data_IF_021480862063
#
_entry.id   IF_021480862063
#
_cell.length_a   1.000
_cell.length_b   1.000
_cell.length_c   1.000
_cell.angle_alpha   90.00
_cell.angle_beta   90.00
_cell.angle_gamma   90.00
#
_symmetry.space_group_name_H-M   'P 1'
#
loop_
_entity.id
_entity.type
_entity.pdbx_description
1 polymer ?
#
# COMPACT_ATOMS: atom_id res chain seq x y z
N UNK A 1 -19.97 -17.85 14.38
CA UNK A 1 -18.76 -17.69 14.26
C UNK A 1 -17.42 -17.46 15.13
N UNK A 2 -17.37 -17.58 15.64
CA UNK A 2 -16.20 -17.41 16.34
C UNK A 2 -15.26 -16.51 16.08
N UNK A 3 -15.07 -15.29 16.46
CA UNK A 3 -14.31 -14.32 15.45
C UNK A 3 -12.17 -14.70 15.98
N UNK A 4 -11.73 -15.19 14.50
CA UNK A 4 -10.39 -15.32 14.67
C UNK A 4 -9.58 -14.25 15.06
N UNK A 5 -8.35 -14.45 16.05
CA UNK A 5 -7.76 -13.79 16.59
C UNK A 5 -5.90 -13.59 16.40
N UNK A 6 -5.63 -13.27 16.04
CA UNK A 6 -3.49 -12.78 16.21
C UNK A 6 -3.21 -13.61 17.11
N UNK A 7 -2.44 -14.83 17.15
CA UNK A 7 -1.64 -15.28 18.46
C UNK A 7 -0.65 -14.19 18.90
N UNK A 8 -0.02 -13.05 18.41
CA UNK A 8 0.41 -12.16 18.82
C UNK A 8 0.52 -10.93 18.67
N UNK A 9 0.57 -10.05 19.41
CA UNK A 9 1.21 -8.82 19.40
C UNK A 9 2.02 -8.35 18.13
N UNK A 10 3.35 -9.20 17.90
CA UNK A 10 4.06 -8.88 16.48
C UNK A 10 3.53 -9.26 15.38
N UNK A 11 2.57 -10.43 15.60
CA UNK A 11 2.30 -10.99 14.71
C UNK A 11 0.88 -9.73 14.04
N UNK A 12 0.16 -9.48 14.71
CA UNK A 12 -0.82 -8.24 14.31
C UNK A 12 0.09 -7.17 13.56
N UNK A 13 1.35 -6.54 14.50
CA UNK A 13 1.92 -5.84 13.97
C UNK A 13 2.93 -5.74 12.62
N UNK A 14 3.52 -7.24 12.33
CA UNK A 14 3.58 -7.59 11.21
C UNK A 14 2.54 -7.61 10.26
N UNK A 15 1.80 -7.79 10.31
CA UNK A 15 0.54 -8.07 9.37
C UNK A 15 -0.21 -6.93 8.68
N UNK A 16 -0.31 -5.94 9.63
CA UNK A 16 -0.95 -4.45 9.52
C UNK A 16 0.39 -3.70 8.46
N UNK A 17 1.19 -3.50 9.31
CA UNK A 17 2.55 -3.05 8.46
C UNK A 17 2.77 -3.70 6.77
N UNK A 18 2.74 -5.05 7.22
CA UNK A 18 3.02 -5.98 6.05
C UNK A 18 1.38 -5.41 4.78
N UNK A 19 0.19 -4.85 5.36
CA UNK A 19 -0.84 -4.57 4.32
C UNK A 19 -0.40 -2.86 4.03
N UNK A 20 0.39 -2.30 4.68
CA UNK A 20 0.73 -0.55 4.47
C UNK A 20 1.69 -0.62 3.69
N UNK A 21 2.94 -1.46 3.82
CA UNK A 21 4.10 -1.74 3.24
C UNK A 21 4.12 -2.29 1.77
N UNK A 22 3.73 -1.93 0.78
CA UNK A 22 3.41 -2.16 -0.82
C UNK A 22 4.67 -1.77 -1.53
N UNK A 23 3.67 -1.61 -2.88
CA UNK A 23 4.49 -0.93 -4.23
C UNK A 23 4.46 0.61 -3.60
N UNK A 24 3.25 0.95 -2.82
CA UNK A 24 3.21 2.47 -2.85
C UNK A 24 4.63 3.02 -1.87
N UNK A 25 5.41 2.35 -0.85
CA UNK A 25 6.99 2.60 -0.44
C UNK A 25 7.89 2.37 -1.15
N UNK A 26 7.88 1.92 -2.30
CA UNK A 26 9.06 1.51 -2.54
C UNK A 26 9.20 2.01 -3.96
N UNK A 27 8.21 2.18 -4.64
CA UNK A 27 8.05 3.12 -6.25
C UNK A 27 7.37 4.21 -6.11
N UNK A 28 5.93 4.19 -5.79
CA UNK A 28 5.59 5.37 -5.70
C UNK A 28 5.79 6.00 -4.83
N UNK A 29 6.54 6.45 -3.69
CA UNK A 29 6.76 7.36 -2.51
C UNK A 29 8.49 7.99 -3.16
N UNK A 30 9.09 7.14 -3.65
CA UNK A 30 10.38 7.66 -4.37
C UNK A 30 10.41 8.78 -5.33
N UNK A 31 9.13 7.94 -6.83
CA UNK A 31 9.08 8.74 -7.30
C UNK A 31 8.35 9.64 -7.32
N UNK A 32 7.36 10.25 -6.58
CA UNK A 32 6.72 11.31 -6.02
C UNK A 32 7.36 12.22 -5.05
N UNK A 33 8.47 10.93 -4.29
CA UNK A 33 10.10 12.09 -3.84
C UNK A 33 10.61 13.50 -4.84
N UNK A 34 11.04 12.43 -6.14
CA UNK A 34 11.71 12.93 -7.07
C UNK A 34 11.15 13.93 -7.64
N UNK A 35 9.39 14.52 -8.35
CA UNK A 35 9.08 14.91 -8.73
C UNK A 35 8.71 16.06 -7.92
N UNK A 36 9.12 16.34 -6.39
CA UNK A 36 8.13 17.43 -5.62
C UNK A 36 9.40 17.60 -4.66
N UNK A 37 10.75 17.39 -5.43
CA UNK A 37 11.38 18.43 -4.66
C UNK A 37 12.63 17.71 -3.33
N UNK A 38 12.16 16.60 -3.43
CA UNK A 38 13.06 15.95 -2.68
C UNK A 38 12.76 15.74 -0.92
N UNK A 39 13.68 16.01 -0.35
CA UNK A 39 13.84 15.74 1.37
C UNK A 39 12.88 17.09 1.60
N UNK A 40 12.65 17.83 1.18
CA UNK A 40 11.64 19.10 1.62
C UNK A 40 10.21 18.25 1.72
N UNK A 41 9.83 17.76 0.53
CA UNK A 41 8.52 16.79 0.32
C UNK A 41 8.60 15.69 1.77
N UNK A 42 9.96 14.96 2.00
CA UNK A 42 9.57 13.73 2.48
C UNK A 42 9.59 14.65 4.01
N UNK A 43 10.19 15.62 4.28
CA UNK A 43 9.96 15.91 5.59
C UNK A 43 8.37 16.94 5.47
N UNK A 44 8.05 17.20 4.71
CA UNK A 44 5.67 17.91 4.51
C UNK A 44 5.23 15.88 4.95
N UNK A 45 5.36 15.46 4.03
CA UNK A 45 5.30 13.88 3.71
C UNK A 45 4.93 13.02 5.62
N UNK A 46 5.95 13.76 6.27
CA UNK A 46 6.12 12.65 7.47
C UNK A 46 4.82 13.67 8.23
N UNK A 47 4.76 14.77 8.20
CA UNK A 47 4.06 15.62 8.97
C UNK A 47 2.64 14.93 8.57
N UNK A 48 2.24 14.95 7.63
CA UNK A 48 0.89 14.68 7.00
C UNK A 48 0.60 13.43 7.33
N UNK A 49 1.46 12.34 7.64
CA UNK A 49 1.34 10.96 8.02
C UNK A 49 0.58 11.17 9.00
N UNK A 50 1.41 11.94 10.04
CA UNK A 50 0.86 11.82 11.54
C UNK A 50 -0.32 12.35 11.78
N UNK A 51 -0.56 13.72 10.81
CA UNK A 51 -1.43 14.08 11.29
C UNK A 51 -2.61 13.98 11.08
N UNK A 52 -2.61 13.36 8.98
CA UNK A 52 -3.80 12.72 8.26
C UNK A 52 -3.94 11.40 8.65
N UNK A 53 -2.38 10.86 8.14
CA UNK A 53 -2.53 8.86 8.17
C UNK A 53 -2.63 8.25 9.47
N UNK A 54 -2.49 8.46 10.79
CA UNK A 54 -2.42 8.11 12.07
C UNK A 54 -3.57 8.61 12.64
N UNK A 55 -4.12 9.40 12.59
CA UNK A 55 -5.80 9.51 13.07
C UNK A 55 -6.64 8.53 12.73
N UNK A 56 -6.95 8.70 11.06
CA UNK A 56 -7.75 7.75 9.94
C UNK A 56 -7.59 6.59 10.36
N UNK A 57 -6.06 5.89 10.24
CA UNK A 57 -5.42 4.13 10.53
C UNK A 57 -6.52 4.02 12.10
N UNK A 58 -6.09 4.71 13.38
CA UNK A 58 -6.38 4.39 14.25
C UNK A 58 -8.33 4.16 14.44
N UNK A 59 -8.99 5.03 13.77
CA UNK A 59 -10.68 5.06 13.71
C UNK A 59 -10.92 3.44 12.63
N UNK A 60 -10.07 3.21 11.14
CA UNK A 60 -10.73 2.47 10.92
C UNK A 60 -10.33 1.29 11.88
N UNK A 61 -9.21 1.07 12.70
CA UNK A 61 -8.60 -0.20 13.50
C UNK A 61 -10.12 -0.27 14.88
N UNK A 62 -10.12 0.91 15.21
CA UNK A 62 -11.52 1.17 16.29
C UNK A 62 -12.70 0.02 16.04
N UNK A 63 -13.17 1.01 14.31
CA UNK A 63 -14.39 0.42 14.04
C UNK A 63 -14.49 -0.99 14.06
N UNK A 64 -13.21 -1.22 13.45
CA UNK A 64 -12.69 -3.47 13.59
C UNK A 64 -12.89 -4.17 14.69
N UNK A 65 -11.94 -3.44 15.68
CA UNK A 65 -12.14 -3.75 17.14
C UNK A 65 -13.09 -3.67 17.61
N UNK A 66 -14.24 -2.61 17.78
CA UNK A 66 -14.92 -2.31 18.69
C UNK A 66 -16.02 -3.62 17.93
N UNK A 67 -16.63 -3.67 16.96
CA UNK A 67 -17.78 -4.48 15.93
C UNK A 67 -17.14 -5.74 15.78
N UNK A 68 -15.84 -6.29 16.27
CA UNK A 68 -15.82 -7.91 15.63
C UNK A 68 -16.08 -8.36 14.42
N UNK A 69 -16.41 -7.66 13.64
CA UNK A 69 -16.77 -7.81 12.13
C UNK A 69 -15.97 -7.51 10.78
N UNK A 70 -16.22 -8.08 10.30
CA UNK A 70 -16.04 -7.65 8.87
C UNK A 70 -16.80 -6.39 8.19
N UNK A 71 -16.47 -5.23 7.02
CA UNK A 71 -16.50 -4.19 7.06
C UNK A 71 -18.27 -3.79 7.21
N UNK A 72 -19.03 -4.05 6.35
CA UNK A 72 -20.62 -4.44 6.23
C UNK A 72 -21.11 -4.72 7.83
N UNK A 73 -20.69 -5.25 8.15
CA UNK A 73 -21.28 -6.06 9.59
C UNK A 73 -20.89 -4.92 10.37
N UNK A 74 -19.49 -4.72 10.55
CA UNK A 74 -18.71 -3.36 11.47
C UNK A 74 -19.76 -2.49 11.25
N UNK A 75 -20.12 -1.46 10.64
CA UNK A 75 -20.55 -0.55 10.62
C UNK A 75 -22.34 -0.90 10.99
N UNK A 76 -23.53 -1.94 10.52
CA UNK A 76 -24.11 -2.14 11.08
C UNK A 76 -24.29 -2.23 12.38
N UNK A 77 -23.16 -3.03 13.26
CA UNK A 77 -23.20 -3.34 14.53
C UNK A 77 -22.67 -1.97 15.26
N UNK A 78 -22.46 -1.09 14.73
CA UNK A 78 -21.99 0.19 15.28
C UNK A 78 -23.14 1.68 15.13
N UNK A 79 -23.47 1.45 13.91
CA UNK A 79 -24.40 2.53 13.37
C UNK A 79 -25.36 2.56 14.53
N UNK A 80 -25.99 3.58 14.58
CA UNK A 80 -27.71 4.57 14.68
C UNK A 80 -28.88 3.36 14.10
N UNK A 81 -29.97 3.03 14.82
CA UNK A 81 -31.02 2.55 14.09
C UNK A 81 -31.67 3.48 13.12
N UNK A 82 -31.47 3.18 11.71
CA UNK A 82 -32.16 4.03 10.75
C UNK A 82 -31.17 4.46 9.62
N UNK A 83 -29.75 4.75 10.00
CA UNK A 83 -28.73 5.03 9.81
C UNK A 83 -28.00 4.06 8.65
N UNK A 84 -27.04 4.87 7.61
CA UNK A 84 -27.51 4.11 6.38
C UNK A 84 -25.43 4.08 5.99
N UNK A 85 -25.07 4.18 7.04
CA UNK A 85 -23.40 4.37 7.25
C UNK A 85 -23.12 2.63 6.79
N UNK A 86 -23.39 1.59 6.73
CA UNK A 86 -22.80 0.49 6.62
C UNK A 86 -22.87 0.03 4.93
N UNK A 87 -23.59 1.18 4.30
CA UNK A 87 -23.22 1.65 2.64
C UNK A 87 -21.64 1.40 2.15
N UNK A 88 -21.17 2.29 3.22
CA UNK A 88 -19.83 2.18 2.99
C UNK A 88 -19.07 1.31 3.09
N UNK A 89 -19.11 0.14 3.48
CA UNK A 89 -19.11 -1.30 3.42
C UNK A 89 -18.54 -1.87 2.68
N UNK A 90 -20.12 -1.67 1.33
CA UNK A 90 -20.12 -2.55 0.19
C UNK A 90 -19.04 -1.43 -0.59
N UNK A 91 -18.73 0.10 -0.27
CA UNK A 91 -17.65 0.52 -1.75
C UNK A 91 -16.53 0.03 -1.13
N UNK A 92 -16.01 -0.13 0.40
CA UNK A 92 -14.91 -0.70 0.83
C UNK A 92 -14.47 -1.95 0.19
N UNK A 93 -15.52 -2.90 0.25
CA UNK A 93 -14.88 -4.56 -0.27
C UNK A 93 -15.27 -4.41 -1.71
N UNK A 94 -15.99 -3.07 -2.66
CA UNK A 94 -15.63 -2.58 -3.90
C UNK A 94 -14.10 -1.87 -4.13
N UNK A 95 -13.71 -1.60 -3.23
CA UNK A 95 -12.08 -0.47 -3.31
C UNK A 95 -11.08 -2.18 -3.30
N UNK A 96 -11.40 -2.53 -2.53
CA UNK A 96 -10.36 -3.92 -2.35
C UNK A 96 -10.55 -5.06 -3.59
N UNK A 97 -11.60 -4.70 -4.56
CA UNK A 97 -11.99 -6.04 -5.23
C UNK A 97 -10.70 -5.31 -6.59
N UNK A 98 -11.22 -3.56 -6.66
CA UNK A 98 -10.56 -3.10 -7.95
C UNK A 98 -9.22 -2.79 -7.35
N UNK A 99 -9.12 -2.48 -6.26
CA UNK A 99 -7.35 -2.63 -5.77
C UNK A 99 -6.76 -4.18 -6.11
N UNK A 100 -7.24 -5.53 -5.77
CA UNK A 100 -6.81 -6.45 -6.54
C UNK A 100 -6.82 -6.74 -8.12
N UNK A 101 -7.81 -6.19 -8.89
CA UNK A 101 -7.24 -6.41 -10.56
C UNK A 101 -6.04 -5.79 -10.81
N UNK A 102 -5.31 -4.74 -10.61
CA UNK A 102 -4.25 -4.35 -10.88
C UNK A 102 -3.16 -5.17 -9.96
N UNK A 103 -3.43 -4.89 -8.87
CA UNK A 103 -2.10 -4.90 -7.90
C UNK A 103 -1.49 -6.17 -7.80
N UNK A 104 -2.65 -7.28 -8.31
CA UNK A 104 -1.71 -8.54 -8.52
C UNK A 104 -1.30 -8.87 -9.46
N UNK A 105 -1.60 -8.27 -10.74
CA UNK A 105 -0.85 -8.03 -12.04
C UNK A 105 0.80 -7.64 -11.55
N UNK A 106 0.45 -5.98 -10.79
CA UNK A 106 2.09 -5.74 -10.65
C UNK A 106 2.70 -6.21 -9.53
N UNK A 107 2.41 -7.21 -8.76
CA UNK A 107 3.00 -7.76 -7.94
C UNK A 107 3.59 -9.47 -8.92
N UNK A 108 2.94 -9.55 -9.44
CA UNK A 108 3.55 -11.01 -10.60
C UNK A 108 4.53 -10.70 -10.99
N UNK A 109 4.48 -8.85 -11.78
CA UNK A 109 5.88 -7.87 -12.36
C UNK A 109 7.19 -8.45 -11.29
N UNK A 110 6.85 -7.77 -10.49
CA UNK A 110 7.73 -8.25 -9.25
C UNK A 110 8.70 -9.53 -9.18
N UNK A 111 7.76 -9.79 -8.78
CA UNK A 111 7.93 -12.08 -9.17
C UNK A 111 8.51 -12.49 -10.29
N UNK A 112 8.33 -12.17 -11.23
CA UNK A 112 8.63 -12.13 -12.77
C UNK A 112 10.08 -11.83 -13.31
N UNK A 113 10.44 -10.58 -12.40
CA UNK A 113 12.08 -9.99 -12.44
C UNK A 113 12.54 -10.10 -11.75
N UNK A 114 12.41 -10.80 -10.51
CA UNK A 114 13.16 -11.78 -9.75
C UNK A 114 13.65 -12.80 -10.25
N UNK A 115 12.71 -13.65 -11.50
CA UNK A 115 13.27 -14.74 -11.66
C UNK A 115 13.76 -14.47 -12.36
N UNK A 116 13.70 -13.48 -13.82
CA UNK A 116 14.34 -13.12 -14.84
C UNK A 116 16.33 -12.34 -14.64
N UNK A 117 16.36 -11.82 -13.13
CA UNK A 117 17.33 -12.02 -12.68
C UNK A 117 18.21 -12.97 -11.94
N UNK A 118 17.52 -14.29 -11.45
CA UNK A 118 18.15 -15.42 -11.01
C UNK A 118 18.10 -16.42 -12.18
N UNK A 119 17.56 -15.91 -12.99
CA UNK A 119 17.82 -17.06 -14.23
C UNK A 119 19.50 -16.14 -14.84
N UNK A 120 19.31 -14.65 -15.23
CA UNK A 120 20.29 -14.26 -15.56
C UNK A 120 20.06 -13.68 -17.37
N UNK A 121 18.63 -13.47 -17.02
CA UNK A 121 18.01 -12.59 -18.34
C UNK A 121 18.54 -11.20 -18.43
N UNK A 122 18.70 -10.42 -17.37
CA UNK A 122 20.12 -9.57 -17.03
C UNK A 122 21.11 -10.01 -16.79
N UNK A 123 22.15 -9.35 -18.19
CA UNK A 123 23.43 -9.65 -18.21
C UNK A 123 24.44 -8.71 -17.48
N UNK A 124 25.34 -8.90 -17.30
CA UNK A 124 26.22 -7.31 -16.44
C UNK A 124 26.65 -6.51 -18.05
N UNK A 125 26.44 -5.47 -18.01
CA UNK A 125 26.65 -4.66 -19.30
C UNK A 125 25.62 -4.11 -20.33
N UNK A 126 24.08 -5.04 -20.12
CA UNK A 126 23.62 -4.96 -21.09
C UNK A 126 23.36 -3.31 -20.78
N UNK A 127 22.73 -3.03 -22.53
CA UNK A 127 22.40 -1.71 -22.92
C UNK A 127 20.85 -1.39 -22.14
N UNK A 128 20.90 0.07 -22.00
CA UNK A 128 19.58 0.41 -20.95
C UNK A 128 18.46 0.09 -22.35
N UNK A 129 18.68 0.64 -23.73
CA UNK A 129 17.77 -0.43 -24.75
C UNK A 129 17.07 -1.15 -24.34
N UNK A 130 17.81 -2.07 -24.48
CA UNK A 130 17.60 -3.86 -24.17
C UNK A 130 17.09 -4.12 -22.70
N UNK A 131 17.22 -3.74 -21.59
CA UNK A 131 16.80 -3.65 -20.33
C UNK A 131 15.44 -3.04 -20.62
N UNK A 132 14.93 -1.71 -21.53
CA UNK A 132 13.75 -1.36 -21.65
C UNK A 132 12.82 -2.20 -22.61
N UNK A 133 13.66 -3.10 -23.11
CA UNK A 133 13.11 -4.03 -24.49
C UNK A 133 11.93 -5.53 -23.59
N UNK A 134 13.28 -5.84 -22.44
CA UNK A 134 12.48 -6.72 -21.51
C UNK A 134 11.15 -6.62 -20.89
N UNK A 135 11.14 -5.07 -20.37
CA UNK A 135 10.10 -5.00 -20.06
C UNK A 135 8.67 -4.76 -20.97
N UNK A 136 8.86 -4.33 -22.38
CA UNK A 136 8.03 -4.00 -23.41
C UNK A 136 7.48 -5.36 -24.04
N UNK A 137 8.86 -6.25 -24.43
CA UNK A 137 8.41 -7.53 -24.27
C UNK A 137 7.34 -8.23 -23.67
N UNK A 138 7.76 -8.33 -21.81
CA UNK A 138 7.04 -8.79 -20.72
C UNK A 138 5.27 -8.46 -20.85
N UNK A 139 4.91 -6.62 -21.30
CA UNK A 139 3.58 -5.93 -20.96
C UNK A 139 2.83 -6.30 -22.19
N UNK A 140 3.89 -7.16 -23.60
CA UNK A 140 3.05 -7.52 -25.23
C UNK A 140 3.20 -9.12 -24.56
N UNK A 141 3.61 -9.67 -23.50
CA UNK A 141 2.96 -11.21 -23.84
C UNK A 141 1.93 -11.24 -22.87
N UNK A 142 0.47 -11.54 -23.30
CA UNK A 142 -0.43 -11.71 -22.20
C UNK A 142 -0.41 -13.04 -21.44
N UNK A 143 0.64 -14.42 -21.84
CA UNK A 143 0.62 -15.27 -21.01
C UNK A 143 1.61 -15.42 -20.20
N UNK A 144 2.23 -14.54 -20.45
CA UNK A 144 3.87 -14.11 -19.32
C UNK A 144 3.13 -13.59 -18.84
N UNK A 145 2.85 -12.14 -18.58
CA UNK A 145 1.60 -11.24 -17.08
C UNK A 145 0.62 -12.16 -17.20
N UNK A 146 0.16 -12.95 -17.59
CA UNK A 146 -1.38 -13.78 -16.79
C UNK A 146 -0.62 -14.69 -16.02
N UNK A 147 0.61 -15.49 -16.36
CA UNK A 147 1.05 -16.38 -15.50
C UNK A 147 1.50 -16.34 -14.32
N UNK A 148 2.31 -15.30 -14.40
CA UNK A 148 2.29 -14.28 -13.04
C UNK A 148 1.68 -13.73 -12.34
N UNK A 149 0.65 -13.41 -12.74
CA UNK A 149 -0.91 -12.71 -12.11
C UNK A 149 -1.44 -14.19 -11.24
N UNK A 150 -1.55 -15.23 -11.96
CA UNK A 150 -2.31 -16.21 -11.35
C UNK A 150 -1.60 -17.13 -10.62
N UNK A 151 -0.05 -17.19 -10.30
CA UNK A 151 0.51 -17.75 -9.66
C UNK A 151 0.64 -16.42 -8.07
N UNK A 152 0.61 -15.48 -8.69
CA UNK A 152 0.21 -14.46 -7.12
C UNK A 152 -0.80 -14.57 -7.09
N UNK A 153 -1.83 -14.52 -7.28
CA UNK A 153 -3.42 -14.53 -7.15
C UNK A 153 -3.48 -15.71 -6.16
N UNK A 154 -3.23 -17.29 -6.30
CA UNK A 154 -3.13 -18.62 -6.17
C UNK A 154 -2.27 -18.50 -4.61
N UNK A 155 -1.00 -18.26 -4.84
CA UNK A 155 -0.40 -18.39 -3.41
C UNK A 155 -1.15 -17.32 -2.45
N UNK A 156 -1.60 -16.12 -2.74
CA UNK A 156 -2.29 -15.27 -2.06
C UNK A 156 -3.93 -16.12 -1.31
N UNK A 157 -4.36 -16.85 -2.13
CA UNK A 157 -5.82 -17.02 -1.76
C UNK A 157 -5.15 -18.66 -1.16
N UNK A 158 -4.22 -19.50 -1.50
CA UNK A 158 -3.67 -20.57 -0.26
C UNK A 158 -3.04 -20.08 0.93
N UNK A 159 -2.64 -18.87 0.96
CA UNK A 159 -2.25 -18.43 2.51
C UNK A 159 -3.31 -18.34 3.24
N UNK A 160 -4.35 -17.38 3.05
CA UNK A 160 -5.07 -16.68 3.25
C UNK A 160 -6.43 -18.28 3.58
N UNK A 161 -6.35 -19.33 2.90
CA UNK A 161 -7.03 -20.79 2.79
C UNK A 161 -6.54 -20.96 4.19
N UNK A 162 -5.54 -20.98 4.92
CA UNK A 162 -5.13 -22.07 5.77
C UNK A 162 -5.83 -21.44 7.23
N UNK A 163 -6.29 -19.93 7.43
CA UNK A 163 -6.38 -19.17 8.47
C UNK A 163 -5.86 -17.99 8.85
N UNK A 164 -5.97 -17.48 9.74
CA UNK A 164 -5.09 -16.11 10.16
C UNK A 164 -3.73 -16.25 10.75
N UNK A 165 -4.30 -17.65 11.71
CA UNK A 165 -2.58 -17.64 12.36
C UNK A 165 -1.26 -18.55 12.03
N UNK A 166 -2.13 -19.38 11.17
CA UNK A 166 -1.10 -20.53 10.71
C UNK A 166 -1.06 -19.85 9.47
N UNK A 167 -1.65 -19.44 8.48
CA UNK A 167 -1.37 -18.87 7.42
C UNK A 167 -0.76 -17.73 7.28
N UNK A 168 -2.06 -16.48 7.46
CA UNK A 168 -1.76 -15.05 7.00
C UNK A 168 -0.59 -14.29 8.19
N UNK A 169 -1.03 -14.84 9.55
CA UNK A 169 0.28 -14.12 10.41
C UNK A 169 1.80 -14.77 10.21
N UNK A 170 1.71 -15.87 9.90
CA UNK A 170 3.23 -17.24 10.05
C UNK A 170 3.82 -16.26 9.00
N UNK A 171 2.97 -16.60 7.47
CA UNK A 171 3.80 -15.88 6.35
C UNK A 171 4.02 -14.53 6.84
N UNK A 172 3.04 -13.67 6.74
CA UNK A 172 3.34 -12.36 6.73
C UNK A 172 4.88 -12.12 7.93
N UNK A 173 4.88 -13.12 8.91
CA UNK A 173 6.32 -12.60 9.73
C UNK A 173 7.45 -13.13 8.77
N UNK A 174 7.14 -14.83 8.64
CA UNK A 174 8.66 -14.89 7.74
C UNK A 174 8.94 -13.24 6.92
N UNK A 175 7.73 -13.32 5.77
CA UNK A 175 7.96 -12.37 4.54
C UNK A 175 8.57 -11.07 5.28
N UNK A 176 7.79 -10.47 6.23
CA UNK A 176 8.28 -8.93 6.78
C UNK A 176 9.40 -9.16 7.33
N UNK A 177 9.97 -10.12 8.26
CA UNK A 177 11.63 -10.24 8.55
C UNK A 177 12.27 -10.49 7.83
N UNK A 178 12.09 -11.30 6.72
CA UNK A 178 13.06 -11.11 5.66
C UNK A 178 13.10 -9.94 4.85
N UNK A 179 12.08 -9.13 4.28
CA UNK A 179 11.97 -7.90 3.91
C UNK A 179 12.85 -6.83 4.41
N UNK A 180 12.40 -6.60 5.82
CA UNK A 180 13.50 -5.41 6.44
C UNK A 180 14.94 -6.16 7.00
N UNK A 181 14.88 -6.83 6.88
CA UNK A 181 16.78 -7.77 6.55
C UNK A 181 16.98 -7.12 4.89
N UNK A 182 16.56 -7.96 4.11
CA UNK A 182 17.09 -7.38 2.58
C UNK A 182 16.89 -6.00 2.56
N UNK A 183 16.08 -4.63 2.69
CA UNK A 183 15.80 -3.38 2.67
C UNK A 183 17.12 -2.90 3.67
N UNK A 184 17.34 -3.33 4.29
CA UNK A 184 18.94 -3.08 5.18
C UNK A 184 19.93 -3.51 5.02
N UNK A 185 20.17 -4.91 4.26
CA UNK A 185 21.53 -5.31 3.21
C UNK A 185 21.47 -4.29 1.91
N UNK A 186 20.52 -3.70 1.38
CA UNK A 186 20.27 -3.07 0.24
C UNK A 186 20.83 -1.42 0.39
N UNK A 187 20.28 -1.31 1.52
CA UNK A 187 20.59 0.07 1.82
C UNK A 187 22.11 0.29 2.17
N UNK A 188 22.70 -0.89 3.12
CA UNK A 188 24.19 -0.52 3.48
C UNK A 188 24.98 -0.40 2.40
N UNK A 189 24.71 -1.17 1.02
CA UNK A 189 25.53 -1.20 -0.08
C UNK A 189 25.01 -0.35 -0.94
N UNK A 190 24.09 0.61 -1.09
CA UNK A 190 23.71 1.75 -1.41
C UNK A 190 24.53 2.82 -1.26
N UNK A 191 25.04 2.84 0.07
CA UNK A 191 26.27 3.81 0.41
C UNK A 191 27.09 3.71 -0.03
N UNK A 192 27.46 2.65 -0.91
CA UNK A 192 28.69 2.40 -1.47
C UNK A 192 29.10 2.80 -2.81
N UNK A 193 27.82 3.31 -3.42
CA UNK A 193 27.93 3.69 -4.71
C UNK A 193 28.46 5.01 -4.72
N UNK A 194 28.95 5.62 -6.20
CA UNK A 194 30.07 6.74 -6.29
C UNK A 194 28.78 8.14 -5.91
N UNK A 195 27.36 7.93 -6.23
CA UNK A 195 26.37 8.77 -6.76
C UNK A 195 25.57 9.02 -4.84
N UNK A 196 26.34 8.33 -4.12
CA UNK A 196 25.61 7.75 -2.82
C UNK A 196 25.30 9.46 -1.84
N UNK A 197 26.31 10.17 -1.97
CA UNK A 197 26.54 11.55 -1.63
C UNK A 197 25.34 12.61 -1.70
N UNK A 198 25.01 12.66 -3.20
CA UNK A 198 24.28 13.60 -4.03
C UNK A 198 23.11 13.16 -3.71
N UNK A 199 23.06 11.88 -4.10
CA UNK A 199 21.19 10.95 -3.95
C UNK A 199 20.82 11.28 -2.48
N UNK A 200 21.72 11.05 -1.38
CA UNK A 200 21.30 11.11 -0.13
C UNK A 200 20.87 12.32 0.15
N UNK A 201 21.74 13.39 -0.34
CA UNK A 201 21.94 14.69 0.06
C UNK A 201 20.17 15.11 -0.68
N UNK A 202 20.11 15.45 -1.84
CA UNK A 202 18.77 14.90 -2.46
C UNK A 202 17.74 14.48 -1.87
N UNK A 203 17.75 13.29 -1.49
CA UNK A 203 16.62 13.04 -0.90
C UNK A 203 16.34 13.37 0.58
N UNK A 204 17.42 13.77 1.53
CA UNK A 204 16.97 13.65 2.97
C UNK A 204 17.19 15.58 3.21
N UNK A 205 18.25 16.47 2.44
CA UNK A 205 18.33 17.49 2.84
C UNK A 205 17.08 18.13 2.22
N UNK A 206 16.19 19.03 2.82
CA UNK A 206 15.49 20.31 2.39
C UNK A 206 16.15 21.05 1.48
N UNK A 207 15.78 21.20 0.30
CA UNK A 207 16.18 22.20 -0.66
C UNK A 207 14.76 23.04 -0.71
N UNK A 208 14.82 24.56 -0.73
CA UNK A 208 13.84 25.83 -0.95
C UNK A 208 13.90 25.97 -2.66
N UNK A 209 14.79 25.67 -3.15
CA UNK A 209 14.77 25.99 -4.73
C UNK A 209 14.12 24.80 -5.60
N UNK A 210 14.16 23.83 -5.10
CA UNK A 210 13.41 22.33 -5.78
C UNK A 210 11.81 22.54 -5.22
N UNK A 211 11.57 23.22 -4.08
CA UNK A 211 10.06 23.47 -4.02
C UNK A 211 9.72 25.01 -4.87
N UNK A 212 10.07 25.67 -4.66
CA UNK A 212 9.92 26.71 -5.71
C UNK A 212 9.74 26.25 -7.61
N UNK A 213 10.41 25.54 -7.61
CA UNK A 213 10.15 24.96 -9.29
C UNK A 213 8.84 24.42 -9.62
N UNK A 214 8.59 23.11 -7.80
CA UNK A 214 7.04 22.75 -8.06
C UNK A 214 6.17 22.99 -7.78
N UNK A 215 6.17 24.35 -6.67
CA UNK A 215 5.59 25.42 -5.98
C UNK A 215 5.09 24.33 -4.29
N UNK A 216 5.12 25.21 -3.81
CA UNK A 216 4.48 24.52 -2.56
C UNK A 216 3.09 24.11 -2.12
N UNK A 217 2.14 24.57 -2.76
CA UNK A 217 1.15 24.19 -3.08
C UNK A 217 0.93 22.59 -3.39
N UNK A 218 1.51 22.70 -4.69
CA UNK A 218 1.85 21.24 -5.38
C UNK A 218 2.31 19.92 -4.29
N UNK A 219 3.60 20.42 -3.90
CA UNK A 219 4.27 19.53 -2.81
C UNK A 219 3.33 19.20 -1.75
N UNK A 220 2.29 20.11 -0.98
CA UNK A 220 1.90 19.97 0.06
C UNK A 220 0.92 18.87 -0.60
N UNK A 221 -0.13 19.21 -1.82
CA UNK A 221 -1.17 18.28 -2.30
C UNK A 221 -0.62 17.22 -2.04
N UNK A 222 0.68 16.56 -3.00
CA UNK A 222 1.55 15.72 -3.27
C UNK A 222 1.63 14.58 -1.87
N UNK A 223 2.10 15.37 -1.06
CA UNK A 223 2.72 14.70 0.30
C UNK A 223 1.39 14.15 1.23
N UNK A 224 0.46 15.07 0.91
CA UNK A 224 -0.80 14.84 1.53
C UNK A 224 -1.57 13.24 0.85
N UNK A 225 -1.87 13.50 -0.17
CA UNK A 225 -2.19 12.19 -1.44
C UNK A 225 -1.08 10.74 -0.73
N UNK A 226 -0.20 10.92 -0.93
CA UNK A 226 1.07 10.13 -0.46
C UNK A 226 0.56 9.60 1.18
N UNK A 227 0.06 10.46 1.99
CA UNK A 227 -0.06 9.84 3.65
C UNK A 227 -1.34 8.68 3.46
N UNK A 228 -1.90 9.24 2.50
CA UNK A 228 -3.20 8.41 2.78
C UNK A 228 -3.17 6.61 1.89
N UNK A 229 -2.21 6.90 0.80
CA UNK A 229 -1.86 6.13 -0.21
C UNK A 229 -1.03 5.02 0.31
N UNK A 230 -0.02 5.49 1.86
CA UNK A 230 0.83 4.72 1.91
C UNK A 230 0.04 3.57 2.67
N UNK A 231 -0.45 4.07 3.09
CA UNK A 231 -1.20 3.12 4.41
C UNK A 231 -2.60 2.55 3.96
N UNK A 232 -2.92 2.60 3.10
CA UNK A 232 -4.16 1.76 2.56
C UNK A 232 -5.25 2.16 2.90
N UNK A 233 -5.28 3.29 3.21
CA UNK A 233 -6.43 3.77 4.34
C UNK A 233 -7.94 3.68 3.44
N UNK A 234 -9.24 3.84 3.82
CA UNK A 234 -10.62 4.18 3.48
C UNK A 234 -11.38 3.28 2.79
N UNK A 235 -10.63 2.06 2.54
CA UNK A 235 -11.26 0.76 1.92
C UNK A 235 -11.11 -0.43 3.12
N UNK A 236 -10.68 0.40 3.94
CA UNK A 236 -10.97 -1.06 5.09
C UNK A 236 -9.90 -2.14 5.50
N UNK A 237 -8.99 -1.47 4.47
CA UNK A 237 -7.87 -2.65 4.73
C UNK A 237 -7.37 -2.93 5.92
N UNK A 238 -7.31 -2.14 6.87
CA UNK A 238 -6.96 -1.89 8.68
C UNK A 238 -8.18 -2.11 9.51
N UNK A 239 -8.92 -2.08 8.77
CA UNK A 239 -10.45 -2.59 9.86
C UNK A 239 -10.62 -4.35 9.94
N UNK A 240 -10.22 -5.03 8.99
CA UNK A 240 -10.19 -6.05 9.31
C UNK A 240 -9.29 -6.71 10.25
N UNK A 241 -8.31 -6.10 10.47
CA UNK A 241 -7.24 -6.81 11.55
C UNK A 241 -7.39 -5.51 12.63
N UNK A 242 -7.98 -4.41 12.60
CA UNK A 242 -8.42 -4.42 13.74
C UNK A 242 -9.35 -5.16 14.86
N UNK A 243 -10.26 -6.12 13.84
CA UNK A 243 -11.26 -7.04 13.96
C UNK A 243 -10.29 -8.52 14.47
N UNK A 244 -9.44 -8.49 14.59
CA UNK A 244 -8.75 -9.78 15.39
C UNK A 244 -8.01 -9.46 16.08
N UNK A 245 -7.59 -7.93 16.82
CA UNK A 245 -7.18 -7.67 17.82
C UNK A 245 -7.37 -7.45 19.29
N UNK A 246 -6.78 -7.83 20.53
CA UNK A 246 -7.52 -7.48 22.00
C UNK A 246 -7.43 -6.21 22.34
N UNK A 247 -7.86 -6.08 23.13
CA UNK A 247 -7.81 -4.45 23.95
C UNK A 247 -6.96 -4.59 24.80
N UNK A 248 -5.71 -5.11 25.07
CA UNK A 248 -4.16 -4.94 26.11
C UNK A 248 -4.01 -3.55 25.67
N UNK A 249 -3.67 -3.00 24.13
CA UNK A 249 -3.27 -2.30 23.80
C UNK A 249 -4.07 -1.33 23.06
N UNK A 250 -3.52 0.34 23.74
CA UNK A 250 -4.51 1.58 22.63
C UNK A 250 -4.06 1.51 21.60
N UNK A 251 -4.93 1.94 20.28
CA UNK A 251 -4.73 2.14 19.03
C UNK A 251 -4.72 3.23 18.54
N UNK A 252 -3.74 4.26 19.23
CA UNK A 252 -3.18 5.19 18.78
C UNK A 252 -1.68 4.73 18.83
N UNK A 253 -1.28 3.73 20.11
CA UNK A 253 0.07 2.96 20.00
C UNK A 253 0.45 2.38 18.82
N UNK A 254 -0.52 1.38 18.65
CA UNK A 254 -0.70 0.07 17.84
C UNK A 254 -0.45 1.16 15.88
N UNK A 255 -1.13 2.21 15.84
CA UNK A 255 -0.95 2.90 14.78
C UNK A 255 -0.03 3.49 14.91
N UNK A 256 1.03 4.28 15.58
CA UNK A 256 2.17 4.92 16.08
C UNK A 256 3.16 3.96 15.10
N UNK A 257 3.22 2.46 15.78
CA UNK A 257 3.89 1.79 15.20
C UNK A 257 3.91 1.55 13.98
N UNK A 258 2.68 0.73 13.33
CA UNK A 258 2.81 0.88 12.21
C UNK A 258 2.83 1.41 11.30
N UNK A 259 2.79 2.76 11.60
CA UNK A 259 2.63 4.13 10.53
C UNK A 259 4.52 4.27 10.44
N UNK A 260 4.98 3.87 12.23
CA UNK A 260 6.12 3.70 12.16
C UNK A 260 7.25 2.81 11.19
N UNK A 261 6.61 1.50 11.28
CA UNK A 261 7.64 0.51 10.17
C UNK A 261 7.26 0.66 8.65
N UNK A 262 6.12 1.32 8.48
CA UNK A 262 5.42 1.75 7.02
C UNK A 262 6.47 2.90 6.42
N UNK A 263 6.98 4.22 7.39
CA UNK A 263 7.83 4.98 7.30
C UNK A 263 9.09 4.43 7.06
N UNK A 264 9.77 3.49 7.91
CA UNK A 264 10.77 3.10 7.77
C UNK A 264 11.59 2.48 7.24
N UNK A 265 10.58 1.81 5.84
CA UNK A 265 10.11 0.91 4.93
C UNK A 265 10.54 2.44 3.78
N UNK A 266 9.95 3.16 3.67
CA UNK A 266 9.33 4.15 2.71
C UNK A 266 11.14 4.88 2.30
N UNK A 267 11.33 5.15 3.65
CA UNK A 267 12.58 5.77 3.72
C UNK A 267 13.76 4.88 2.99
N UNK A 268 13.78 4.01 4.01
CA UNK A 268 14.76 3.32 3.31
C UNK A 268 14.79 2.30 1.71
N UNK A 269 13.58 2.12 1.24
CA UNK A 269 13.57 2.43 0.20
C UNK A 269 14.48 3.68 -0.93
N UNK A 270 13.93 4.94 -0.58
CA UNK A 270 14.49 5.99 -0.91
C UNK A 270 15.92 5.68 -1.02
N UNK A 271 16.65 5.59 0.55
CA UNK A 271 18.33 5.24 0.39
C UNK A 271 18.67 4.82 -0.51
N UNK A 272 17.73 3.36 -0.90
CA UNK A 272 18.51 2.52 -2.02
C UNK A 272 18.51 2.84 -3.42
N UNK A 273 17.13 3.60 -3.75
CA UNK A 273 16.79 3.95 -5.15
C UNK A 273 17.62 5.58 -5.54
N UNK A 274 17.90 6.20 -4.53
CA UNK A 274 18.05 7.38 -4.93
C UNK A 274 19.74 7.49 -5.38
N UNK A 275 20.67 7.06 -4.55
CA UNK A 275 21.97 6.46 -5.00
C UNK A 275 22.03 6.59 -5.95
N UNK A 276 21.63 5.16 -6.33
CA UNK A 276 21.60 4.13 -7.33
C UNK A 276 21.60 5.37 -8.78
N UNK A 277 20.11 6.08 -8.56
CA UNK A 277 19.87 6.98 -9.96
C UNK A 277 20.96 8.05 -9.83
N UNK A 278 21.73 8.64 -8.81
CA UNK A 278 23.00 9.07 -9.16
C UNK A 278 23.95 9.01 -9.28
N UNK A 279 24.13 7.52 -9.21
CA UNK A 279 25.34 6.71 -9.62
C UNK A 279 25.43 7.05 -10.88
N UNK A 280 24.19 6.06 -11.78
CA UNK A 280 24.11 6.19 -13.67
C UNK A 280 23.57 7.34 -13.63
N UNK A 281 23.61 8.52 -13.40
CA UNK A 281 22.89 9.60 -14.20
C UNK A 281 21.19 9.63 -14.59
N UNK A 282 20.43 8.62 -14.26
CA UNK A 282 19.24 8.49 -14.33
C UNK A 282 18.06 9.33 -13.38
N UNK A 283 17.29 9.72 -14.42
CA UNK A 283 15.98 10.56 -13.62
C UNK A 283 14.96 9.65 -12.87
N UNK A 284 15.34 10.30 -11.33
CA UNK A 284 13.86 9.48 -10.61
C UNK A 284 12.52 9.66 -10.97
N UNK A 285 12.26 10.31 -11.98
CA UNK A 285 10.84 11.38 -12.65
C UNK A 285 10.27 9.88 -13.35
N UNK A 286 10.31 8.73 -13.68
CA UNK A 286 10.21 7.76 -15.04
C UNK A 286 9.10 7.01 -14.22
N UNK A 287 7.67 6.86 -13.51
CA UNK A 287 6.68 5.83 -13.05
C UNK A 287 7.17 4.93 -13.22
N UNK A 288 6.58 4.02 -13.52
CA UNK A 288 7.10 2.40 -13.81
C UNK A 288 8.17 2.02 -14.30
N UNK A 289 8.61 2.84 -15.35
CA UNK A 289 10.37 2.91 -15.73
C UNK A 289 11.24 2.71 -14.96
N UNK A 290 11.08 3.49 -13.84
CA UNK A 290 12.28 3.43 -12.85
C UNK A 290 12.35 2.19 -12.12
N UNK A 291 11.07 1.55 -12.10
CA UNK A 291 11.43 0.10 -10.99
C UNK A 291 11.65 -0.94 -12.04
N UNK A 292 11.38 -0.90 -13.22
CA UNK A 292 11.08 -1.92 -14.68
C UNK A 292 12.31 -1.73 -15.77
N UNK A 293 12.52 -0.46 -15.62
CA UNK A 293 13.29 -0.44 -16.80
C UNK A 293 15.37 0.45 -16.25
N UNK A 294 15.11 1.14 -15.58
CA UNK A 294 16.05 2.00 -14.86
C UNK A 294 16.62 1.60 -14.48
N UNK A 295 16.07 0.65 -12.47
CA UNK A 295 16.81 -0.21 -11.67
C UNK A 295 17.61 -0.91 -12.16
N UNK A 296 17.09 -2.55 -13.48
CA UNK A 296 17.71 -3.25 -14.00
C UNK A 296 18.82 -2.72 -14.59
N UNK A 297 19.42 -1.30 -15.29
CA UNK A 297 19.59 -1.42 -16.28
C UNK A 297 20.56 -1.02 -14.55
N UNK A 298 20.85 -0.03 -13.86
CA UNK A 298 21.75 0.28 -13.08
C UNK A 298 22.16 -0.74 -12.76
N UNK A 299 21.61 -1.87 -12.35
CA UNK A 299 22.17 -3.27 -11.46
C UNK A 299 22.85 -3.93 -12.61
N UNK A 300 22.45 -3.73 -13.86
CA UNK A 300 23.69 -4.74 -15.32
C UNK A 300 24.73 -3.80 -15.20
N UNK A 301 24.78 -2.94 -14.62
CA UNK A 301 26.13 -1.92 -15.17
C UNK A 301 27.04 -1.44 -13.60
N UNK A 302 26.95 -2.37 -12.74
CA UNK A 302 27.09 -2.52 -11.29
C UNK A 302 27.34 -4.21 -11.34
N UNK A 303 28.97 -4.08 -10.06
CA UNK A 303 29.45 -5.08 -10.01
C UNK A 303 28.89 -6.10 -8.95
N UNK A 304 28.74 -7.40 -9.48
CA UNK A 304 27.74 -8.41 -8.79
C UNK A 304 26.11 -8.06 -8.79
N UNK A 305 25.81 -7.32 -10.03
CA UNK A 305 24.24 -6.46 -10.39
C UNK A 305 23.42 -8.10 -10.26
N UNK A 306 23.36 -8.50 -10.83
CA UNK A 306 22.63 -10.06 -10.99
C UNK A 306 22.28 -10.64 -9.76
N UNK A 307 22.63 -10.64 -8.35
CA UNK A 307 22.66 -10.86 -6.72
C UNK A 307 21.62 -9.67 -6.58
N UNK A 308 22.66 -8.09 -6.62
CA UNK A 308 21.71 -7.18 -6.06
C UNK A 308 20.30 -6.82 -6.81
N UNK A 309 20.09 -7.22 -8.26
CA UNK A 309 18.73 -6.93 -8.52
C UNK A 309 18.14 -8.38 -8.10
N UNK A 310 18.27 -9.51 -8.17
CA UNK A 310 17.37 -10.57 -7.32
C UNK A 310 17.32 -10.49 -5.80
N UNK A 311 18.07 -10.01 -4.93
CA UNK A 311 17.77 -9.42 -3.96
C UNK A 311 16.99 -8.58 -3.51
N UNK A 312 16.80 -7.57 -4.78
CA UNK A 312 15.85 -6.24 -5.18
C UNK A 312 14.40 -6.24 -5.25
N UNK A 313 14.40 -7.24 -6.14
CA UNK A 313 13.35 -7.89 -6.67
C UNK A 313 12.52 -9.06 -5.57
N UNK A 314 13.60 -9.38 -4.92
CA UNK A 314 12.83 -10.31 -3.84
C UNK A 314 12.62 -9.30 -2.74
N UNK A 315 12.98 -8.47 -2.40
CA UNK A 315 12.45 -7.39 -1.26
C UNK A 315 10.85 -6.88 -2.13
N UNK A 316 10.73 -6.83 -3.27
CA UNK A 316 10.16 -5.79 -4.24
C UNK A 316 8.87 -7.13 -3.96
N UNK A 317 8.94 -8.27 -4.11
CA UNK A 317 8.00 -9.31 -3.97
C UNK A 317 7.37 -9.74 -3.05
N UNK A 318 8.89 -9.43 -1.93
CA UNK A 318 7.88 -9.45 -0.45
C UNK A 318 7.24 -8.65 -0.36
N UNK A 319 7.01 -7.15 -0.53
CA UNK A 319 6.68 -5.57 -0.36
C UNK A 319 4.98 -5.39 -0.70
N UNK A 320 5.01 -6.44 -1.85
CA UNK A 320 3.66 -5.54 -2.92
C UNK A 320 2.69 -7.45 -2.36
N UNK A 321 3.59 -8.68 -1.92
CA UNK A 321 2.85 -9.88 -1.88
C UNK A 321 2.65 -9.61 -0.30
N UNK A 322 2.80 -9.27 0.64
CA UNK A 322 1.96 -9.11 1.96
C UNK A 322 0.91 -8.29 2.01
N UNK A 323 0.83 -6.64 0.82
CA UNK A 323 -0.66 -6.26 0.59
C UNK A 323 -1.25 -7.20 -0.01
N UNK A 324 -0.95 -7.79 -0.86
CA UNK A 324 -2.15 -8.45 -1.16
C UNK A 324 -2.78 -9.67 -0.63
N UNK A 325 -2.00 -10.48 0.42
CA UNK A 325 -2.53 -11.51 0.85
C UNK A 325 -3.44 -10.88 2.48
N UNK A 326 -2.96 -9.37 2.33
CA UNK A 326 -4.19 -8.54 3.50
C UNK A 326 -4.99 -8.27 2.90
N UNK A 327 -5.25 -7.93 1.81
CA UNK A 327 -6.40 -7.90 1.09
C UNK A 327 -7.28 -8.98 0.64
N UNK A 328 -7.14 -9.69 0.32
CA UNK A 328 -7.58 -11.31 -0.11
C UNK A 328 -8.32 -11.76 0.94
N UNK A 329 -7.52 -11.28 2.47
CA UNK A 329 -8.25 -11.85 3.70
C UNK A 329 -9.69 -11.21 3.74
N UNK A 330 -9.23 -9.94 3.23
CA UNK A 330 -10.28 -8.81 4.13
C UNK A 330 -11.69 -8.91 3.02
N UNK A 331 -11.37 -9.08 1.99
CA UNK A 331 -12.48 -9.47 0.82
C UNK A 331 -13.00 -11.36 1.61
N UNK A 332 -12.04 -11.88 1.62
CA UNK A 332 -12.90 -13.44 2.34
C UNK A 332 -13.51 -13.37 3.77
N UNK A 333 -12.77 -12.10 4.31
CA UNK A 333 -13.93 -12.08 5.47
C UNK A 333 -15.02 -11.48 5.86
N UNK A 334 -14.92 -10.77 4.53
CA UNK A 334 -16.53 -9.94 4.11
C UNK A 334 -17.46 -11.00 3.65
N UNK A 335 -17.24 -11.82 3.19
CA UNK A 335 -17.90 -13.02 1.69
C UNK A 335 -18.38 -14.24 3.35
N UNK A 336 -17.07 -14.30 4.11
CA UNK A 336 -17.71 -15.42 5.33
C UNK A 336 -18.76 -14.50 6.25
N UNK A 337 -18.79 -13.35 6.35
CA UNK A 337 -19.24 -12.85 7.65
C UNK A 337 -20.57 -12.38 6.94
N UNK A 338 -20.65 -11.93 5.63
CA UNK A 338 -21.87 -11.68 4.92
C UNK A 338 -22.87 -12.75 4.67
N UNK A 339 -21.77 -13.92 4.08
CA UNK A 339 -22.72 -15.08 3.26
C UNK A 339 -22.81 -16.42 4.35
N UNK A 340 -22.30 -16.31 5.33
CA UNK A 340 -21.95 -17.51 5.71
C UNK A 340 -21.04 -18.55 5.46
N UNK A 341 -20.12 -18.40 4.48
CA UNK A 341 -19.31 -19.70 3.97
C UNK A 341 -18.10 -19.73 4.38
N UNK A 342 -18.12 -21.44 4.95
CA UNK A 342 -16.92 -21.15 5.18
C UNK A 342 -15.41 -20.54 4.47
N UNK A 343 -14.41 -20.66 5.18
CA UNK A 343 -12.68 -20.30 4.48
C UNK A 343 -12.65 -20.81 3.36
N UNK A 344 -12.86 -22.21 3.24
CA UNK A 344 -12.05 -22.58 2.10
C UNK A 344 -12.99 -22.23 0.99
N UNK A 345 -14.49 -21.98 0.88
CA UNK A 345 -15.33 -21.92 0.12
C UNK A 345 -14.98 -20.60 -0.14
N UNK A 346 -14.85 -19.39 0.68
CA UNK A 346 -14.57 -17.90 0.60
C UNK A 346 -13.16 -17.97 -0.33
N UNK A 347 -12.42 -18.91 0.11
CA UNK A 347 -11.00 -18.78 -0.90
C UNK A 347 -10.73 -19.13 -1.97
N UNK A 348 -11.47 -20.05 -2.09
CA UNK A 348 -12.17 -20.82 -3.97
C UNK A 348 -12.84 -19.72 -4.82
N UNK A 349 -13.80 -19.12 -3.61
CA UNK A 349 -14.72 -18.35 -4.99
C UNK A 349 -14.94 -17.02 -5.45
N UNK A 350 -13.91 -16.55 -4.17
CA UNK A 350 -12.69 -15.16 -4.24
C UNK A 350 -11.38 -14.99 -5.22
N UNK A 351 -10.81 -16.20 -4.48
CA UNK A 351 -9.58 -16.45 -6.07
C UNK A 351 -9.80 -16.69 -7.16
N UNK A 352 -11.07 -17.22 -7.83
CA UNK A 352 -11.87 -17.58 -8.97
C UNK A 352 -12.43 -15.43 -9.16
N UNK A 353 -13.07 -15.20 -8.74
CA UNK A 353 -13.60 -13.88 -8.87
C UNK A 353 -12.23 -13.08 -9.05
N UNK A 354 -11.55 -12.98 -7.65
CA UNK A 354 -9.91 -12.05 -8.52
C UNK A 354 -9.32 -12.35 -9.55
N UNK A 355 -9.17 -13.75 -9.97
CA UNK A 355 -8.48 -13.86 -11.38
C UNK A 355 -9.32 -13.59 -12.62
N UNK A 356 -10.58 -13.60 -12.65
CA UNK A 356 -11.19 -13.17 -13.78
C UNK A 356 -11.45 -11.82 -13.83
N UNK A 357 -11.18 -10.95 -12.45
CA UNK A 357 -11.32 -9.89 -12.78
C UNK A 357 -10.01 -8.86 -13.26
N UNK A 358 -8.96 -9.26 -12.60
CA UNK A 358 -7.64 -8.99 -13.45
C UNK A 358 -7.46 -9.22 -14.89
N UNK A 359 -7.86 -10.27 -15.58
CA UNK A 359 -7.64 -10.45 -16.52
C UNK A 359 -7.88 -9.02 -17.50
N UNK A 360 -8.65 -8.20 -17.04
CA UNK A 360 -8.57 -6.39 -18.52
C UNK A 360 -7.37 -5.60 -17.87
N UNK A 361 -6.86 -6.15 -16.84
CA UNK A 361 -5.37 -4.97 -16.41
C UNK A 361 -4.25 -5.99 -17.09
N UNK A 362 -4.22 -7.21 -17.24
CA UNK A 362 -3.14 -8.32 -18.32
C UNK A 362 -3.63 -7.73 -19.16
N UNK A 363 -4.82 -7.76 -20.10
CA UNK A 363 -4.67 -7.18 -21.42
C UNK A 363 -4.67 -5.64 -21.80
N UNK A 364 -4.58 -4.96 -21.21
CA UNK A 364 -4.48 -3.49 -21.10
C UNK A 364 -3.21 -3.14 -21.86
N UNK A 365 -2.22 -3.58 -21.21
CA UNK A 365 -1.04 -3.47 -22.69
C UNK A 365 -0.51 -4.18 -23.97
N UNK A 366 -1.51 -4.98 -23.89
CA UNK A 366 -1.61 -5.52 -24.98
C UNK A 366 -2.53 -6.07 -26.23
N UNK A 367 -4.08 -7.13 -25.90
CA UNK A 367 -4.60 -6.95 -26.66
C UNK A 367 -5.67 -6.09 -26.18
N UNK A 368 -5.86 -5.25 -25.04
CA UNK A 368 -6.77 -3.94 -24.74
C UNK A 368 -5.98 -2.72 -24.68
N UNK A 369 -4.79 -2.78 -25.59
CA UNK A 369 -4.10 -1.68 -25.28
C UNK A 369 -4.46 -0.14 -26.03
N UNK A 370 -5.85 -0.13 -26.73
CA UNK A 370 -6.31 1.24 -27.10
C UNK A 370 -8.05 0.95 -26.64
N UNK A 371 -7.90 0.36 -25.43
CA UNK A 371 -9.28 0.74 -24.47
C UNK A 371 -8.45 1.17 -23.01
N UNK A 372 -9.04 2.62 -23.08
CA UNK A 372 -9.05 3.57 -22.06
C UNK A 372 -9.85 4.00 -21.38
N UNK A 373 -10.50 3.00 -20.54
CA UNK A 373 -11.93 3.83 -19.94
C UNK A 373 -12.12 4.93 -19.00
N UNK A 374 -11.32 5.27 -18.95
CA UNK A 374 -11.17 6.98 -17.95
C UNK A 374 -9.84 7.95 -18.27
N UNK A 375 -11.23 8.86 -19.35
CA UNK A 375 -9.89 10.13 -19.42
C UNK A 375 -8.76 9.79 -20.09
N UNK A 376 -8.75 8.61 -20.75
CA UNK A 376 -7.40 8.47 -21.85
C UNK A 376 -6.39 7.88 -21.16
N UNK A 377 -6.00 7.25 -19.61
CA UNK A 377 -6.03 6.39 -19.37
C UNK A 377 -6.31 5.16 -19.65
N UNK A 378 -5.21 3.70 -19.05
CA UNK A 378 -5.01 2.34 -19.97
C UNK A 378 -5.93 2.20 -18.52
N UNK A 379 -5.85 0.50 -18.76
CA UNK A 379 -7.00 -0.15 -17.44
C UNK A 379 -6.37 0.28 -16.40
N UNK A 380 -4.83 -0.34 -16.27
CA UNK A 380 -4.61 0.12 -14.66
C UNK A 380 -4.55 0.85 -14.10
N UNK A 381 -4.26 1.90 -15.15
CA UNK A 381 -3.87 3.78 -14.52
C UNK A 381 -5.44 4.21 -14.54
N UNK A 382 -6.70 3.29 -14.94
CA UNK A 382 -7.64 3.66 -14.84
C UNK A 382 -8.35 2.96 -13.15
N UNK A 383 -7.68 1.68 -12.91
CA UNK A 383 -7.82 1.14 -11.83
C UNK A 383 -7.45 1.69 -10.53
N UNK A 384 -6.33 2.43 -10.63
CA UNK A 384 -5.54 2.69 -9.78
C UNK A 384 -6.09 4.63 -9.49
N UNK A 385 -6.70 4.58 -10.74
CA UNK A 385 -7.30 6.14 -10.08
C UNK A 385 -8.33 6.08 -9.46
N UNK A 386 -9.63 4.90 -9.80
CA UNK A 386 -10.54 4.44 -9.07
C UNK A 386 -10.31 4.60 -7.47
N UNK A 387 -9.15 3.49 -7.24
CA UNK A 387 -9.24 3.89 -6.02
C UNK A 387 -8.38 4.87 -5.01
N UNK A 388 -7.26 5.34 -5.96
CA UNK A 388 -6.17 5.83 -5.34
C UNK A 388 -6.74 7.67 -4.81
N UNK A 389 -7.05 7.91 -6.00
CA UNK A 389 -7.98 9.57 -5.93
C UNK A 389 -9.68 9.77 -5.72
N UNK A 390 -10.31 8.26 -5.73
CA UNK A 390 -11.64 8.36 -5.56
C UNK A 390 -12.30 7.65 -4.08
N UNK A 391 -11.97 6.38 -3.84
CA UNK A 391 -12.29 5.51 -3.04
C UNK A 391 -11.61 5.61 -1.53
N UNK A 392 -10.18 5.68 -2.15
CA UNK A 392 -9.10 5.93 -0.34
C UNK A 392 -9.57 7.09 0.07
N UNK A 393 -9.57 8.88 -0.48
CA UNK A 393 -9.84 9.86 0.54
C UNK A 393 -11.35 9.64 0.54
N UNK A 394 -12.13 9.34 -0.51
CA UNK A 394 -13.68 9.12 0.08
C UNK A 394 -13.98 8.55 1.44
N UNK A 395 -13.60 7.42 1.53
CA UNK A 395 -13.34 6.21 2.20
C UNK A 395 -12.80 6.76 3.54
N UNK A 396 -11.64 7.45 3.31
CA UNK A 396 -11.12 7.94 4.71
C UNK A 396 -11.96 9.02 5.61
N UNK A 397 -12.92 9.68 4.19
CA UNK A 397 -13.69 11.03 4.97
C UNK A 397 -14.73 10.20 5.84
N UNK A 398 -15.12 8.93 5.39
CA UNK A 398 -16.23 8.63 5.79
C UNK A 398 -16.20 7.87 7.39
N UNK A 399 -14.96 7.09 7.33
CA UNK A 399 -14.11 6.75 8.74
C UNK A 399 -14.09 7.74 9.39
N UNK A 400 -14.01 9.23 8.96
CA UNK A 400 -14.14 10.01 9.78
C UNK A 400 -14.95 10.41 10.64
N UNK A 401 -15.59 11.00 9.80
CA UNK A 401 -17.22 11.51 9.95
C UNK A 401 -18.19 10.58 10.69
N UNK A 402 -17.64 9.26 10.48
CA UNK A 402 -18.51 8.06 11.41
C UNK A 402 -18.10 8.14 12.67
N UNK A 403 -16.64 8.12 12.76
CA UNK A 403 -16.16 8.50 14.36
C UNK A 403 -16.40 9.21 15.13
N UNK A 404 -16.63 10.89 14.78
CA UNK A 404 -16.05 11.90 15.13
C UNK A 404 -18.21 12.41 15.25
N UNK A 405 -18.69 12.22 14.00
CA UNK A 405 -19.83 13.15 14.29
C UNK A 405 -21.18 12.24 15.13
N UNK A 406 -22.21 13.36 15.33
CA UNK A 406 -23.68 12.69 16.45
C UNK A 406 -24.07 11.93 15.45
N UNK A 407 -24.25 11.77 14.30
CA UNK A 407 -24.89 11.05 13.22
C UNK A 407 -24.25 9.66 13.08
N UNK A 408 -23.12 9.45 13.09
CA UNK A 408 -22.10 7.84 13.07
C UNK A 408 -22.45 7.34 14.80
N UNK A 409 -21.34 6.73 14.99
CA UNK A 409 -20.97 6.06 16.16
C UNK A 409 -20.30 7.25 17.35
N UNK A 410 -19.89 8.38 17.10
CA UNK A 410 -19.41 9.67 17.73
C UNK A 410 -18.11 9.26 18.40
N UNK A 411 -17.49 10.49 18.44
CA UNK A 411 -16.10 10.90 19.42
C UNK A 411 -15.99 10.17 20.54
N UNK A 412 -16.95 10.26 21.26
CA UNK A 412 -16.98 9.89 22.95
C UNK A 412 -16.83 7.78 22.87
N UNK A 413 -17.62 7.13 21.45
CA UNK A 413 -17.91 5.88 21.70
C UNK A 413 -16.36 5.16 20.67
N UNK A 414 -15.49 5.87 19.98
CA UNK A 414 -14.54 5.77 19.18
C UNK A 414 -13.21 6.13 20.51
N UNK A 415 -13.14 7.18 20.99
CA UNK A 415 -11.94 7.44 22.05
C UNK A 415 -12.43 6.73 23.11
N UNK A 416 -13.40 5.93 23.35
CA UNK A 416 -13.39 5.11 24.60
C UNK A 416 -12.53 3.79 24.23
N UNK A 417 -12.97 3.42 22.57
CA UNK A 417 -12.10 2.65 22.44
C UNK A 417 -11.40 2.42 21.58
N UNK A 418 -10.30 3.41 21.18
CA UNK A 418 -9.32 3.86 20.78
C UNK A 418 -8.39 3.74 22.22
N UNK A 419 -8.73 4.26 23.36
CA UNK A 419 -8.16 4.06 24.32
C UNK A 419 -8.33 3.02 25.60
N UNK A 420 -8.96 2.12 25.19
CA UNK A 420 -8.73 0.53 25.81
C UNK A 420 -7.34 0.18 25.75
N UNK A 421 -6.41 0.24 26.81
CA UNK A 421 -5.72 -1.33 27.30
C UNK A 421 -4.47 -0.10 26.99
N UNK A 422 -3.49 -0.53 27.50
CA UNK A 422 -2.02 0.39 27.57
C UNK A 422 -1.35 0.99 26.76
N UNK A 423 -0.95 2.46 27.13
CA UNK A 423 -0.15 3.12 25.46
C UNK A 423 -0.68 4.62 25.67
N UNK A 424 -0.31 5.48 24.39
CA UNK A 424 -1.23 6.92 24.40
C UNK A 424 -2.06 6.65 23.55
N UNK A 425 -3.05 8.03 24.46
CA UNK A 425 -4.08 8.00 24.28
C UNK A 425 -4.64 8.87 23.47
N UNK A 426 -5.80 9.31 22.73
CA UNK A 426 -6.50 10.19 22.01
C UNK A 426 -6.48 10.94 23.16
N UNK A 427 -6.27 12.39 22.76
CA UNK A 427 -6.83 13.62 23.91
C UNK A 427 -8.45 13.96 23.41
N UNK A 428 -9.17 14.55 24.08
CA UNK A 428 -10.58 14.90 24.06
C UNK A 428 -10.47 16.63 23.28
N UNK A 429 -9.77 17.29 23.03
CA UNK A 429 -8.79 18.51 21.96
C UNK A 429 -9.01 17.91 20.52
N UNK A 430 -8.54 16.59 20.25
CA UNK A 430 -8.28 16.09 19.26
C UNK A 430 -9.45 15.82 18.54
N UNK A 431 -10.86 16.17 19.10
CA UNK A 431 -12.03 16.02 18.60
C UNK A 431 -12.01 17.37 17.37
N UNK A 432 -11.43 18.56 17.90
CA UNK A 432 -11.44 19.46 17.00
C UNK A 432 -11.09 19.43 15.81
N UNK A 433 -9.52 18.66 16.03
CA UNK A 433 -8.52 18.35 14.54
C UNK A 433 -10.11 17.25 13.72
N UNK A 434 -10.38 16.62 14.38
CA UNK A 434 -10.87 15.87 13.74
C UNK A 434 -12.04 16.07 13.27
N UNK A 435 -12.71 16.75 13.58
CA UNK A 435 -14.15 17.03 13.41
C UNK A 435 -14.36 18.33 11.75
N UNK A 436 -12.85 19.74 12.07
CA UNK A 436 -12.75 20.64 11.04
C UNK A 436 -11.44 20.38 10.06
N UNK A 437 -10.28 20.15 11.02
CA UNK A 437 -9.09 20.49 9.78
C UNK A 437 -9.49 19.11 8.78
N UNK A 438 -9.31 17.92 9.65
CA UNK A 438 -9.22 17.00 8.68
C UNK A 438 -9.98 16.30 7.40
N UNK A 439 -11.67 16.57 7.81
CA UNK A 439 -12.56 16.70 6.44
C UNK A 439 -12.28 18.11 5.69
N UNK A 440 -11.97 19.21 5.97
CA UNK A 440 -11.24 20.08 5.06
C UNK A 440 -9.80 19.31 4.05
N UNK A 441 -8.87 19.05 5.23
CA UNK A 441 -7.95 18.43 3.97
C UNK A 441 -8.24 17.12 3.17
N UNK A 442 -8.95 16.26 3.80
CA UNK A 442 -9.76 14.99 2.84
C UNK A 442 -10.49 15.73 1.52
N UNK A 443 -11.35 16.70 2.14
CA UNK A 443 -11.44 16.95 0.69
C UNK A 443 -10.56 17.77 -0.12
N UNK A 444 -9.84 18.82 0.59
CA UNK A 444 -9.35 18.99 -0.65
C UNK A 444 -8.23 17.97 -1.37
N UNK A 445 -7.79 16.93 -1.11
CA UNK A 445 -7.40 15.95 -1.47
C UNK A 445 -8.26 15.67 -2.62
N UNK A 446 -9.28 15.04 -2.35
CA UNK A 446 -10.20 14.60 -3.20
C UNK A 446 -10.27 15.17 -4.45
N UNK A 447 -10.69 16.99 -4.30
CA UNK A 447 -10.97 17.80 -5.17
C UNK A 447 -10.14 17.73 -5.86
N UNK A 448 -8.60 17.92 -5.86
CA UNK A 448 -7.40 17.23 -6.46
C UNK A 448 -6.95 16.59 -7.32
N UNK A 449 -7.16 15.64 -6.71
CA UNK A 449 -7.69 13.83 -7.33
C UNK A 449 -8.25 13.99 -8.29
N UNK A 450 -9.13 14.79 -8.64
CA UNK A 450 -10.54 14.56 -9.50
C UNK A 450 -10.00 15.62 -10.54
N UNK A 451 -9.16 16.49 -10.48
CA UNK A 451 -8.92 17.48 -11.54
C UNK A 451 -7.72 17.99 -12.02
N UNK A 452 -6.52 16.79 -11.26
CA UNK A 452 -5.05 16.45 -11.82
C UNK A 452 -5.29 15.08 -12.83
#
# INVERSE_FOLDING_TARGET
MERESFKSRLGFLLVSAGCAIGIGNVWRFPFVVGQNGGGFFVLVYLVMLVVLGLPVLTMELAVGRASRKSTVLAYKALEKPGSKWHIHGWFAIIGCCLLMMYYTTVSGWMLDYFFKFVTGVFTPGMAAEVSGQVFSDMLASPTEMGLWMVITVAAGVLVCSIGVQKGLERVSKVMMTALLVLILVLAIHSFTLPGAKEGIAFYLVPNMDNVRSVGLGNVIAAAMNQAFFTLSLGIAAMEIFGSYMSKDHTLLSEGARICGLDTFVAVMAGIIIFPACFSYGVKVTSGPSLIFVTLPNVFTNMAGGRVWGSLFFLFMTFASFSTVIAVIENIMSSCMDLFGWSRKKAALINGVIILIASVPCVLGYNVLSDFHPIGGRDVLDSEDFLVSSILLPLGSLIYLLFCVTRWGWGFKNYQAEANAGKGMKVAGWMRWLFMIVLPLMILAIFIIGLTG
#
